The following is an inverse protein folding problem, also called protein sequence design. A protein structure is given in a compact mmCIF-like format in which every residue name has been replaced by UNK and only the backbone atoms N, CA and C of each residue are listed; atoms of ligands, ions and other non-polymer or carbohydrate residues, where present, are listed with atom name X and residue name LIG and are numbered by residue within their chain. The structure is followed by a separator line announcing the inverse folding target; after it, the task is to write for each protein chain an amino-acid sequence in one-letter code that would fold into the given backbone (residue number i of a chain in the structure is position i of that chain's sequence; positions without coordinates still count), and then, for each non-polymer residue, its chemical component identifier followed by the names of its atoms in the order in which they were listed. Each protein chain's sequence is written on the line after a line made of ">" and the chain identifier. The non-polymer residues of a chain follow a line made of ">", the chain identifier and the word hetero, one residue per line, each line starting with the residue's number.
data_IF_255118938170
#
_entry.id   IF_255118938170
#
_cell.length_a   1.000
_cell.length_b   1.000
_cell.length_c   1.000
_cell.angle_alpha   90.00
_cell.angle_beta   90.00
_cell.angle_gamma   90.00
#
_symmetry.space_group_name_H-M   'P 1'
#
loop_
_entity.id
_entity.type
_entity.pdbx_description
1 polymer ?
#
# COMPACT_ATOMS: atom_id res chain seq x y z
N UNK A 1 -9.19 -20.98 -0.88
CA UNK A 1 -8.89 -19.60 0.08
C UNK A 1 -7.55 -18.80 -0.07
N UNK A 2 -7.70 -18.10 -0.20
CA UNK A 2 -6.12 -17.04 -0.14
C UNK A 2 -5.11 -16.40 1.35
N UNK A 3 -4.67 -15.82 1.16
CA UNK A 3 -3.99 -14.84 2.19
C UNK A 3 -3.79 -13.94 1.21
N UNK A 4 -3.98 -12.65 2.08
CA UNK A 4 -3.59 -11.47 1.72
C UNK A 4 -2.85 -11.01 2.74
N UNK A 5 -1.62 -10.28 2.54
CA UNK A 5 -1.07 -9.39 3.13
C UNK A 5 -1.12 -7.54 2.98
N UNK A 6 -1.86 -7.07 3.42
CA UNK A 6 -2.20 -5.72 3.07
C UNK A 6 -1.43 -4.64 4.08
N UNK A 7 -0.99 -3.63 3.18
CA UNK A 7 -0.61 -2.68 4.18
C UNK A 7 -1.31 -1.04 3.87
N UNK A 8 -1.59 -0.12 4.59
CA UNK A 8 -2.30 0.75 4.82
C UNK A 8 -3.99 0.54 4.72
N UNK A 9 -4.50 -0.50 5.64
CA UNK A 9 -5.86 -0.95 5.25
C UNK A 9 -6.57 -0.15 6.01
N UNK A 10 -6.35 0.71 6.54
CA UNK A 10 -7.32 1.88 7.64
C UNK A 10 -7.48 3.09 6.44
N UNK A 11 -6.89 3.38 5.36
CA UNK A 11 -6.66 4.52 4.45
C UNK A 11 -8.01 3.63 3.49
N UNK A 12 -8.96 4.88 2.50
CA UNK A 12 -9.76 4.31 1.82
C UNK A 12 -10.00 3.06 0.77
N UNK A 13 -9.01 2.42 0.01
CA UNK A 13 -8.56 1.53 -0.83
C UNK A 13 -8.43 0.37 0.20
N UNK A 14 -7.20 0.44 0.72
CA UNK A 14 -7.02 -0.51 1.81
C UNK A 14 -8.62 -1.35 2.23
N UNK A 15 -9.21 -0.03 3.24
CA UNK A 15 -10.52 -0.48 3.77
C UNK A 15 -11.77 -1.59 2.96
N UNK A 16 -11.52 -0.93 1.76
CA UNK A 16 -12.22 -1.55 0.57
C UNK A 16 -11.90 -2.31 -0.08
N UNK A 17 -10.33 -3.38 -0.14
CA UNK A 17 -10.19 -3.94 0.04
C UNK A 17 -10.57 -5.36 0.67
N UNK A 18 -10.35 -4.68 2.27
CA UNK A 18 -10.69 -5.67 3.35
C UNK A 18 -11.82 -6.11 3.09
N UNK A 19 -13.11 -5.17 3.25
CA UNK A 19 -14.25 -5.39 3.04
C UNK A 19 -14.58 -6.44 1.42
N UNK A 20 -14.37 -6.19 0.71
CA UNK A 20 -14.24 -7.05 -0.47
C UNK A 20 -13.56 -8.79 -0.14
N UNK A 21 -12.99 -8.51 0.13
CA UNK A 21 -11.86 -10.06 0.25
C UNK A 21 -12.46 -10.94 1.49
N UNK A 22 -12.60 -10.03 2.57
CA UNK A 22 -13.73 -10.64 3.71
C UNK A 22 -15.01 -11.35 2.97
N UNK A 23 -15.68 -10.53 2.57
CA UNK A 23 -16.90 -10.98 2.13
C UNK A 23 -16.97 -12.26 0.98
N UNK A 24 -15.76 -12.23 -0.09
CA UNK A 24 -15.45 -13.53 -0.68
C UNK A 24 -14.61 -14.69 0.14
N UNK A 25 -14.51 -14.33 1.21
CA UNK A 25 -13.64 -15.73 2.26
C UNK A 25 -12.67 -15.53 2.33
N UNK A 26 -11.92 -15.03 2.11
CA UNK A 26 -10.14 -14.53 2.15
C UNK A 26 -9.85 -14.77 3.36
N UNK A 27 -8.74 -14.31 3.98
CA UNK A 27 -7.81 -14.20 4.79
C UNK A 27 -6.93 -13.35 4.39
N UNK A 28 -6.43 -12.26 5.78
CA UNK A 28 -6.04 -11.00 5.58
C UNK A 28 -5.24 -10.84 7.20
N UNK A 29 -3.89 -10.28 6.45
CA UNK A 29 -2.78 -9.72 7.44
C UNK A 29 -2.98 -8.53 6.89
N UNK A 30 -3.61 -7.71 7.86
CA UNK A 30 -3.27 -6.16 7.36
C UNK A 30 -2.74 -5.34 8.69
N UNK A 31 -2.19 -4.38 8.29
CA UNK A 31 -1.57 -3.07 9.07
C UNK A 31 -1.44 -1.78 8.56
N UNK A 32 -1.46 -1.00 9.38
CA UNK A 32 -1.46 0.15 9.50
C UNK A 32 -0.82 1.34 10.80
N UNK A 33 -0.62 2.38 10.19
CA UNK A 33 0.02 3.11 11.03
C UNK A 33 -0.49 4.42 11.76
N UNK A 34 -1.81 4.71 10.88
CA UNK A 34 -3.00 5.67 11.53
C UNK A 34 -2.41 7.23 11.36
N UNK A 35 -1.34 7.05 9.78
CA UNK A 35 -0.63 8.34 9.80
C UNK A 35 -1.40 9.31 9.14
N UNK A 36 -2.53 8.79 8.50
CA UNK A 36 -3.50 9.58 7.94
C UNK A 36 -5.13 9.32 7.94
N UNK A 37 -5.38 8.37 8.97
CA UNK A 37 -6.23 7.31 8.94
C UNK A 37 -7.11 7.15 10.08
N UNK A 38 -8.09 6.44 10.56
CA UNK A 38 -8.26 5.61 12.25
C UNK A 38 -8.62 4.55 11.74
N UNK A 39 -8.41 4.04 13.37
CA UNK A 39 -8.95 2.43 13.36
C UNK A 39 -10.55 2.41 13.08
N UNK A 40 -11.23 3.23 13.26
CA UNK A 40 -12.72 3.50 13.10
C UNK A 40 -12.96 2.86 11.23
N UNK A 41 -12.25 3.27 10.64
CA UNK A 41 -12.52 2.56 9.13
C UNK A 41 -12.59 0.89 9.02
N UNK A 42 -11.43 0.54 10.07
CA UNK A 42 -11.57 -1.19 10.14
C UNK A 42 -12.15 -2.28 11.30
N UNK A 43 -12.60 -1.19 12.55
CA UNK A 43 -13.26 -1.44 13.44
C UNK A 43 -14.39 -2.87 13.13
N UNK A 44 -15.49 -2.23 11.88
CA UNK A 44 -16.34 -3.58 11.55
C UNK A 44 -15.62 -5.19 11.46
N UNK A 45 -14.69 -5.07 11.05
CA UNK A 45 -13.91 -6.15 10.50
C UNK A 45 -13.06 -6.69 11.55
N UNK A 46 -12.80 -6.10 13.07
CA UNK A 46 -11.62 -6.40 13.54
C UNK A 46 -12.04 -7.87 14.46
N UNK A 47 -13.89 -8.07 14.55
CA UNK A 47 -14.36 -9.21 15.24
C UNK A 47 -14.49 -10.58 14.25
N UNK A 48 -13.34 -10.52 12.85
CA UNK A 48 -13.56 -11.08 11.83
C UNK A 48 -12.74 -12.62 12.27
N UNK A 49 -12.58 -13.72 12.49
CA UNK A 49 -11.65 -14.53 12.46
C UNK A 49 -10.85 -14.80 11.31
N UNK A 50 -11.00 -14.49 10.40
CA UNK A 50 -10.00 -13.90 8.92
C UNK A 50 -8.80 -12.74 8.77
N UNK A 51 -9.46 -12.03 9.69
CA UNK A 51 -8.66 -10.65 9.74
C UNK A 51 -7.75 -10.43 11.32
N UNK A 52 -6.65 -10.25 11.01
CA UNK A 52 -5.26 -10.07 11.54
C UNK A 52 -5.01 -8.71 11.39
N UNK A 53 -5.56 -7.96 12.21
CA UNK A 53 -5.06 -6.47 12.12
C UNK A 53 -3.64 -5.76 13.07
N UNK A 54 -3.03 -5.21 12.63
CA UNK A 54 -1.83 -4.84 13.71
C UNK A 54 -1.36 -2.78 13.48
N UNK A 55 -1.35 -2.19 14.40
CA UNK A 55 -0.54 -0.80 14.13
C UNK A 55 0.40 -0.94 14.08
N UNK A 56 1.20 -1.33 12.54
CA UNK A 56 2.36 -1.22 12.88
C UNK A 56 3.13 -0.33 11.28
N UNK A 57 4.13 0.40 11.13
CA UNK A 57 4.28 1.07 10.72
C UNK A 57 5.25 0.19 9.34
N UNK A 58 5.28 0.41 8.26
CA UNK A 58 5.85 -0.20 7.09
C UNK A 58 7.09 -0.11 6.66
N UNK A 59 8.14 1.19 7.40
CA UNK A 59 9.14 2.15 7.62
C UNK A 59 9.92 0.87 8.97
N UNK A 60 8.95 0.53 9.80
CA UNK A 60 9.39 -0.43 10.94
C UNK A 60 9.94 -1.53 10.92
N UNK A 61 11.53 -2.18 10.83
CA UNK A 61 11.89 -3.20 10.32
C UNK A 61 11.59 -3.85 11.13
N UNK A 62 11.23 -3.85 12.35
CA UNK A 62 10.73 -5.02 13.40
C UNK A 62 9.52 -5.62 13.18
N UNK A 63 8.62 -4.61 13.53
CA UNK A 63 7.60 -4.75 12.78
C UNK A 63 7.28 -5.84 11.76
N UNK A 64 8.03 -5.17 10.56
CA UNK A 64 7.70 -5.83 9.26
C UNK A 64 8.35 -7.56 9.34
N UNK A 65 9.43 -7.60 10.06
CA UNK A 65 9.75 -9.02 10.39
C UNK A 65 8.79 -9.83 11.36
N UNK A 66 7.95 -8.73 12.44
CA UNK A 66 6.64 -9.79 12.89
C UNK A 66 5.79 -10.34 11.18
N UNK A 67 5.76 -9.27 10.88
CA UNK A 67 4.65 -9.90 9.77
C UNK A 67 4.88 -10.68 8.86
N UNK A 68 6.52 -11.42 8.49
CA UNK A 68 6.91 -11.67 7.60
C UNK A 68 6.78 -13.55 8.73
N UNK A 69 7.04 -13.31 9.93
CA UNK A 69 6.98 -14.68 10.49
C UNK A 69 5.70 -14.95 10.49
N UNK A 70 4.71 -14.22 10.70
CA UNK A 70 3.37 -14.54 10.48
C UNK A 70 2.70 -15.23 9.20
N UNK A 71 3.41 -14.95 8.45
CA UNK A 71 3.17 -15.19 7.10
C UNK A 71 3.86 -16.56 6.94
N UNK A 72 5.01 -16.86 6.77
CA UNK A 72 5.33 -17.90 6.95
C UNK A 72 5.41 -19.13 7.74
N UNK A 73 4.53 -19.10 9.05
CA UNK A 73 3.79 -19.71 10.22
C UNK A 73 2.05 -20.41 9.70
N UNK A 74 1.80 -19.37 8.47
CA UNK A 74 0.45 -19.91 7.85
C UNK A 74 0.37 -19.77 6.47
N UNK A 75 0.76 -19.14 5.46
CA UNK A 75 0.93 -19.45 4.13
C UNK A 75 0.98 -21.15 3.37
N UNK A 76 1.63 -21.78 4.08
CA UNK A 76 1.05 -23.06 3.82
C UNK A 76 -0.22 -23.87 3.61
N UNK A 77 -1.14 -23.32 4.15
CA UNK A 77 -2.42 -23.05 4.90
C UNK A 77 -3.26 -22.26 3.82
N UNK A 78 -3.24 -21.80 2.37
CA UNK A 78 -3.84 -21.33 2.00
C UNK A 78 -3.62 -21.49 0.14
N UNK A 79 -4.34 -21.08 -1.00
CA UNK A 79 -3.98 -21.18 -2.20
C UNK A 79 -2.72 -20.91 -2.92
N UNK A 80 -2.91 -18.97 -2.11
CA UNK A 80 -2.01 -18.07 -2.77
C UNK A 80 -1.84 -17.36 -2.12
N UNK A 81 -0.54 -17.34 -1.64
CA UNK A 81 0.03 -16.03 -1.10
C UNK A 81 -0.15 -14.31 -1.67
N UNK A 82 -0.64 -13.14 -1.26
CA UNK A 82 -1.02 -12.25 -2.10
C UNK A 82 -0.65 -10.81 -1.64
N UNK A 83 0.27 -9.80 -1.88
CA UNK A 83 1.02 -9.09 -0.71
C UNK A 83 -0.16 -7.62 -1.51
N UNK A 84 -0.40 -6.80 -1.18
CA UNK A 84 -0.84 -5.50 -1.75
C UNK A 84 -0.03 -4.59 -0.90
N UNK A 85 0.50 -3.57 -1.44
CA UNK A 85 0.59 -1.74 -0.68
C UNK A 85 -0.07 -1.25 -1.18
N UNK A 86 -0.86 -0.31 -0.38
CA UNK A 86 -1.77 0.85 -0.14
C UNK A 86 -1.69 1.92 0.75
N UNK A 87 -0.30 1.73 1.46
CA UNK A 87 0.27 2.28 2.29
C UNK A 87 1.45 3.54 1.67
N UNK A 88 0.63 4.99 1.83
CA UNK A 88 1.38 5.90 0.74
C UNK A 88 1.32 7.37 1.88
N UNK A 89 2.21 7.83 1.20
CA UNK A 89 1.65 9.60 2.34
C UNK A 89 1.16 10.51 0.86
N UNK A 90 0.05 10.48 0.62
CA UNK A 90 -0.57 10.90 -0.17
C UNK A 90 -1.25 12.12 0.09
N UNK A 91 -1.71 12.89 1.01
CA UNK A 91 -2.03 13.91 1.10
C UNK A 91 -1.27 15.49 1.24
N UNK A 92 -2.31 16.31 0.58
CA UNK A 92 -0.66 17.41 -0.16
C UNK A 92 0.28 18.11 1.23
N UNK A 93 -0.93 18.00 2.11
CA UNK A 93 -0.53 18.69 3.53
C UNK A 93 1.26 18.12 4.22
N UNK A 94 0.98 17.07 3.89
CA UNK A 94 2.11 15.92 4.25
C UNK A 94 3.61 15.58 3.46
N UNK A 95 3.27 16.14 2.29
CA UNK A 95 4.10 16.49 0.95
C UNK A 95 5.78 17.40 1.18
N UNK A 96 5.51 18.43 2.07
CA UNK A 96 6.46 19.23 3.00
C UNK A 96 7.42 18.27 3.99
N UNK A 97 6.94 17.11 4.58
CA UNK A 97 7.49 15.91 4.70
C UNK A 97 8.18 15.02 4.51
N UNK A 98 8.94 15.66 3.41
CA UNK A 98 9.96 14.97 2.39
C UNK A 98 10.59 13.84 2.95
N UNK A 99 11.03 13.65 3.96
CA UNK A 99 12.03 12.16 4.63
C UNK A 99 10.73 11.07 4.66
N UNK A 100 9.47 11.22 5.46
CA UNK A 100 8.28 10.83 5.57
C UNK A 100 7.52 10.45 4.23
N UNK A 101 7.66 10.89 3.57
CA UNK A 101 7.11 10.79 2.22
C UNK A 101 8.01 9.87 1.06
N UNK A 102 9.09 9.94 1.31
CA UNK A 102 10.43 8.97 0.57
C UNK A 102 10.26 7.49 1.30
N UNK A 103 10.48 7.64 2.73
CA UNK A 103 10.88 7.07 3.26
C UNK A 103 9.67 5.66 2.95
N UNK A 104 8.32 6.17 3.56
CA UNK A 104 7.03 5.46 3.12
C UNK A 104 6.66 5.21 1.31
N UNK A 105 6.91 5.68 0.48
CA UNK A 105 6.35 5.87 -0.87
C UNK A 105 7.40 4.93 -1.31
N UNK A 106 8.78 5.24 -1.11
CA UNK A 106 10.21 4.27 -1.88
C UNK A 106 10.54 3.80 -1.04
N UNK A 107 10.92 3.44 0.23
CA UNK A 107 11.76 2.52 1.24
C UNK A 107 10.86 1.80 1.49
N UNK A 108 9.97 2.13 2.20
CA UNK A 108 8.99 1.08 3.09
C UNK A 108 8.16 0.11 1.62
N UNK A 109 8.05 0.97 0.76
CA UNK A 109 7.29 -0.03 -0.49
C UNK A 109 8.33 -1.08 -0.55
N UNK A 110 9.41 -0.55 -1.11
CA UNK A 110 10.65 -1.15 -2.01
C UNK A 110 10.88 -2.38 -0.60
N UNK A 111 10.86 -2.36 0.28
CA UNK A 111 11.41 -3.29 1.96
C UNK A 111 9.90 -4.26 1.74
N UNK A 112 8.95 -3.81 1.70
CA UNK A 112 7.74 -4.74 1.76
C UNK A 112 7.55 -5.51 0.32
N UNK A 113 7.92 -5.12 -0.61
CA UNK A 113 8.42 -5.68 -1.75
C UNK A 113 9.08 -7.12 -2.01
N UNK A 114 10.25 -6.75 -1.47
CA UNK A 114 11.40 -7.69 -0.98
C UNK A 114 11.06 -8.57 0.06
N UNK A 115 10.36 -8.11 0.92
CA UNK A 115 9.50 -9.04 2.05
C UNK A 115 8.80 -10.37 1.37
N UNK A 116 7.74 -9.71 0.47
CA UNK A 116 6.92 -10.67 -0.24
C UNK A 116 8.01 -11.66 -1.35
N UNK A 117 9.02 -11.34 -1.75
CA UNK A 117 9.99 -12.07 -2.90
C UNK A 117 10.46 -12.95 -1.62
N UNK A 118 10.77 -12.49 -0.47
CA UNK A 118 11.78 -13.68 0.32
C UNK A 118 10.54 -14.35 1.15
N UNK A 119 9.24 -14.57 1.02
CA UNK A 119 8.55 -15.68 2.25
C UNK A 119 7.69 -16.33 0.88
N UNK A 120 8.39 -15.56 -0.63
CA UNK A 120 7.80 -16.60 -1.74
C UNK A 120 5.95 -16.33 -2.20
N UNK A 121 5.87 -15.05 -2.07
CA UNK A 121 4.68 -14.79 -2.53
C UNK A 121 4.19 -14.93 -4.15
N UNK A 122 3.22 -15.68 -4.43
CA UNK A 122 2.59 -15.49 -5.92
C UNK A 122 2.31 -14.37 -6.59
N UNK A 123 2.15 -13.46 -5.70
CA UNK A 123 1.59 -12.14 -6.58
C UNK A 123 2.04 -10.61 -5.22
N UNK A 124 2.72 -9.52 -5.77
CA UNK A 124 2.85 -8.30 -5.02
C UNK A 124 1.91 -7.36 -6.25
N UNK A 125 0.93 -6.57 -5.50
CA UNK A 125 0.70 -5.36 -6.06
C UNK A 125 0.57 -4.25 -5.34
N UNK A 126 1.27 -2.92 -6.09
CA UNK A 126 1.72 -1.84 -5.73
C UNK A 126 0.10 -0.86 -6.04
N UNK A 127 -0.17 -0.08 -4.97
CA UNK A 127 -1.27 0.97 -5.82
C UNK A 127 -0.62 1.99 -6.23
N UNK A 128 -0.47 2.24 -7.09
CA UNK A 128 0.24 3.43 -7.94
C UNK A 128 -0.76 4.63 -7.91
N UNK A 129 -0.24 5.75 -9.08
CA UNK A 129 -1.09 7.05 -8.74
C UNK A 129 -1.17 7.47 -10.47
N UNK A 130 -2.34 8.25 -10.45
CA UNK A 130 -2.51 9.09 -12.03
C UNK A 130 -1.34 10.12 -11.79
N UNK A 131 -0.47 10.66 -10.82
CA UNK A 131 0.26 11.84 -10.99
C UNK A 131 1.71 11.09 -11.38
N UNK A 132 1.56 10.01 -12.11
CA UNK A 132 3.08 9.27 -12.69
C UNK A 132 2.91 10.20 -14.05
N UNK A 133 1.40 10.57 -14.71
CA UNK A 133 1.64 10.86 -16.17
C UNK A 133 1.72 12.44 -16.17
N UNK A 134 2.55 12.94 -17.11
CA UNK A 134 3.03 14.09 -17.24
C UNK A 134 1.50 14.86 -17.50
N UNK A 135 1.80 16.42 -17.22
CA UNK A 135 1.24 17.55 -17.51
C UNK A 135 0.90 17.23 -19.33
N UNK A 136 1.69 17.02 -19.91
CA UNK A 136 2.24 16.85 -21.27
C UNK A 136 1.24 15.98 -22.07
N UNK A 137 0.84 14.73 -21.22
CA UNK A 137 -0.31 13.83 -21.73
C UNK A 137 -1.47 13.98 -22.23
N UNK A 138 -1.54 15.00 -21.54
CA UNK A 138 -3.34 15.39 -20.98
C UNK A 138 -3.82 16.02 -22.23
N UNK A 139 -4.50 14.95 -23.09
CA UNK A 139 -4.84 15.55 -24.31
C UNK A 139 -6.57 15.40 -24.04
N UNK A 140 -7.45 15.91 -24.58
CA UNK A 140 -9.39 15.67 -24.35
C UNK A 140 -9.86 14.75 -24.16
N UNK A 141 -9.12 13.61 -24.65
CA UNK A 141 -9.52 12.25 -24.66
C UNK A 141 -9.20 11.20 -23.27
N UNK A 142 -8.06 12.43 -22.14
CA UNK A 142 -7.43 11.54 -21.29
C UNK A 142 -6.49 10.84 -21.06
N UNK A 143 -5.96 10.28 -20.14
CA UNK A 143 -4.68 9.87 -20.79
C UNK A 143 -4.53 8.39 -20.54
N UNK A 144 -3.34 8.23 -21.51
CA UNK A 144 -3.71 6.22 -21.83
C UNK A 144 -1.83 6.05 -20.64
N UNK A 145 -2.30 4.55 -20.92
CA UNK A 145 -1.34 3.93 -19.92
C UNK A 145 0.38 3.51 -20.82
N UNK A 146 -0.17 3.88 -22.34
CA UNK A 146 1.49 4.09 -23.11
C UNK A 146 1.59 5.63 -22.94
N UNK A 147 1.27 6.48 -22.54
CA UNK A 147 1.48 7.90 -22.59
C UNK A 147 2.67 8.08 -21.46
N UNK A 148 3.71 9.33 -21.51
CA UNK A 148 4.93 9.47 -21.27
C UNK A 148 4.71 9.48 -19.52
N UNK A 149 5.47 8.87 -19.39
CA UNK A 149 5.87 9.16 -17.76
C UNK A 149 6.90 9.91 -17.03
N UNK A 150 7.11 11.47 -16.75
CA UNK A 150 7.79 12.24 -16.37
C UNK A 150 8.15 12.45 -14.99
N UNK A 151 9.02 12.69 -14.43
CA UNK A 151 9.53 13.68 -13.70
C UNK A 151 8.49 14.83 -13.10
N UNK A 152 7.45 15.19 -12.14
CA UNK A 152 7.03 16.56 -12.37
C UNK A 152 8.11 17.57 -12.48
N UNK A 153 7.29 18.77 -12.56
CA UNK A 153 8.33 19.85 -13.12
C UNK A 153 7.43 20.88 -11.97
N UNK A 154 8.52 21.22 -10.60
CA UNK A 154 8.31 21.29 -9.57
C UNK A 154 7.69 22.80 -9.28
N UNK A 155 7.54 23.75 -10.40
CA UNK A 155 6.44 25.15 -10.75
C UNK A 155 5.38 24.49 -10.84
N UNK A 156 4.82 23.17 -11.78
CA UNK A 156 3.35 22.86 -12.36
C UNK A 156 2.97 21.89 -10.83
N UNK A 157 3.92 21.16 -10.23
CA UNK A 157 3.44 20.37 -9.53
C UNK A 157 2.86 21.20 -7.86
N UNK A 158 3.02 22.39 -7.59
CA UNK A 158 3.00 22.97 -6.69
C UNK A 158 3.28 22.57 -4.94
N UNK A 159 4.76 21.80 -5.10
CA UNK A 159 5.40 21.25 -4.20
C UNK A 159 4.97 19.90 -4.02
N UNK A 160 4.42 19.16 -5.21
CA UNK A 160 4.15 17.39 -5.34
C UNK A 160 5.53 17.01 -5.94
N UNK A 161 6.48 17.53 -6.33
CA UNK A 161 7.39 16.86 -7.03
C UNK A 161 8.43 15.78 -6.48
N UNK A 162 7.70 15.28 -5.19
CA UNK A 162 8.05 13.99 -4.64
C UNK A 162 7.20 13.25 -5.24
N UNK A 163 6.11 13.01 -5.67
CA UNK A 163 5.05 12.36 -6.02
C UNK A 163 5.70 11.43 -7.62
N UNK A 164 6.34 11.48 -8.39
CA UNK A 164 6.70 10.65 -9.44
C UNK A 164 7.76 9.51 -9.05
N UNK A 165 8.11 10.16 -8.07
CA UNK A 165 9.57 9.29 -7.85
C UNK A 165 9.25 8.49 -6.32
N UNK A 166 8.18 8.77 -5.66
CA UNK A 166 7.53 7.97 -4.46
C UNK A 166 6.36 7.20 -4.76
N UNK A 167 6.04 7.06 -6.40
CA UNK A 167 5.13 6.28 -6.56
C UNK A 167 5.56 5.21 -7.55
#
# INVERSE_FOLDING_TARGET
>A
MNLYVISGVTGMTGNELVRQLLERGHSIIGFDNFFASSINTIKPYLDCDRMDFFEYDINNKRQMEQVKNMVLDRKDSFDKLIYINCAAVVHTEHFYYINRTFDTNVLGMRDFMNQAISVGADVFINCSTSEVYSMQSWAEDGVRESDFITMSDAEHSQGRAMLPVSC
#
